data_IF_188396799126
#
_entry.id   IF_188396799126
#
_cell.length_a   1.000
_cell.length_b   1.000
_cell.length_c   1.000
_cell.angle_alpha   90.00
_cell.angle_beta   90.00
_cell.angle_gamma   90.00
#
_symmetry.space_group_name_H-M   'P 1'
#
loop_
_entity.id
_entity.type
_entity.pdbx_description
1 polymer ?
#
# COMPACT_ATOMS: atom_id res chain seq x y z
N UNK A 1 12.32 8.51 14.11
CA UNK A 1 11.23 8.77 13.36
C UNK A 1 10.28 7.98 11.95
N UNK A 2 9.33 7.63 11.86
CA UNK A 2 8.46 6.76 11.31
C UNK A 2 7.74 7.24 10.36
N UNK A 3 8.04 7.18 9.57
CA UNK A 3 7.57 7.91 8.24
C UNK A 3 6.02 6.91 7.79
N UNK A 4 5.16 7.74 7.15
CA UNK A 4 3.97 7.59 6.32
C UNK A 4 3.71 6.32 5.31
N UNK A 5 4.65 6.18 4.76
CA UNK A 5 5.34 4.75 4.00
C UNK A 5 5.70 3.64 4.84
N UNK A 6 6.78 4.16 5.83
CA UNK A 6 7.04 2.77 6.72
C UNK A 6 5.73 2.66 7.40
N UNK A 7 4.64 3.10 7.78
CA UNK A 7 3.41 2.52 8.32
C UNK A 7 3.20 1.98 7.53
N UNK A 8 2.31 1.96 6.21
CA UNK A 8 1.67 1.29 5.38
C UNK A 8 2.40 0.08 4.99
N UNK A 9 3.72 0.27 4.87
CA UNK A 9 4.54 -1.09 4.46
C UNK A 9 3.88 -1.67 5.63
N UNK A 10 4.39 -1.73 6.71
CA UNK A 10 4.20 -2.67 8.11
C UNK A 10 2.74 -3.00 8.29
N UNK A 11 1.70 -1.95 8.16
CA UNK A 11 0.56 -2.40 7.94
C UNK A 11 0.26 -4.08 7.17
N UNK A 12 1.00 -3.47 5.34
CA UNK A 12 0.94 -4.40 4.75
C UNK A 12 1.68 -5.90 5.13
N UNK A 13 2.46 -6.05 6.25
CA UNK A 13 3.13 -7.07 6.01
C UNK A 13 2.51 -7.60 7.61
N UNK A 14 1.65 -6.71 8.39
CA UNK A 14 0.64 -7.76 9.19
C UNK A 14 -0.39 -7.97 8.33
N UNK A 15 -0.94 -7.64 7.31
CA UNK A 15 -1.73 -8.34 6.68
C UNK A 15 -1.69 -9.34 5.70
N UNK A 16 -0.22 -9.63 5.56
CA UNK A 16 0.28 -10.95 4.82
C UNK A 16 0.28 -11.90 5.78
N UNK A 17 0.69 -11.76 6.70
CA UNK A 17 0.81 -12.23 8.16
C UNK A 17 -0.47 -13.07 8.66
N UNK A 18 -1.35 -12.05 9.08
CA UNK A 18 -2.76 -12.18 9.19
C UNK A 18 -3.21 -13.09 8.00
N UNK A 19 -2.93 -13.38 6.87
CA UNK A 19 -3.29 -14.66 5.88
C UNK A 19 -2.65 -15.38 5.73
N UNK A 20 -1.92 -15.84 6.94
CA UNK A 20 -0.89 -17.16 6.79
C UNK A 20 0.48 -16.87 5.45
N UNK A 21 0.96 -15.47 5.39
CA UNK A 21 2.15 -15.61 4.68
C UNK A 21 1.86 -14.93 3.15
N UNK A 22 0.38 -15.65 2.60
CA UNK A 22 0.34 -15.58 1.57
C UNK A 22 -0.62 -13.72 0.59
N UNK A 23 0.22 -13.26 0.30
CA UNK A 23 0.46 -11.86 -0.21
C UNK A 23 -0.87 -12.00 -1.23
N UNK A 24 -1.44 -12.92 -1.76
CA UNK A 24 -2.62 -12.36 -2.86
C UNK A 24 -4.22 -12.79 -1.46
N UNK A 25 -4.21 -13.61 -0.77
CA UNK A 25 -5.44 -13.50 0.65
C UNK A 25 -5.57 -12.10 0.87
N UNK A 26 -4.31 -10.98 1.03
CA UNK A 26 -4.90 -9.81 1.55
C UNK A 26 -6.04 -8.91 0.20
N UNK A 27 -5.85 -9.60 -0.83
CA UNK A 27 -6.45 -8.67 -1.82
C UNK A 27 -8.00 -9.49 -1.63
N UNK A 28 -8.33 -10.65 -1.40
CA UNK A 28 -9.52 -11.61 -1.26
C UNK A 28 -10.20 -11.82 -0.09
N UNK A 29 -9.83 -10.99 1.50
CA UNK A 29 -9.56 -10.84 2.69
C UNK A 29 -11.14 -10.23 2.28
N UNK A 30 -12.08 -10.68 2.86
CA UNK A 30 -13.29 -10.53 3.44
C UNK A 30 -14.06 -9.64 4.79
N UNK A 31 -13.17 -9.18 5.63
CA UNK A 31 -13.54 -8.60 6.66
C UNK A 31 -13.61 -7.25 6.52
N UNK A 32 -14.89 -6.18 5.96
CA UNK A 32 -14.51 -4.99 5.81
C UNK A 32 -14.58 -4.29 7.15
N UNK A 33 -14.80 -4.98 8.54
CA UNK A 33 -14.75 -4.09 9.95
C UNK A 33 -14.03 -4.30 10.53
N UNK A 34 -12.77 -5.02 9.47
CA UNK A 34 -10.95 -4.21 10.30
C UNK A 34 -10.94 -2.83 9.82
N UNK A 35 -9.76 -2.59 10.57
CA UNK A 35 -9.75 -1.16 10.89
C UNK A 35 -8.32 -0.79 9.76
N UNK A 36 -7.76 -1.26 9.27
CA UNK A 36 -6.42 -2.07 8.35
C UNK A 36 -7.15 -2.05 7.32
N UNK A 37 -8.50 -2.59 7.16
CA UNK A 37 -8.86 -2.74 5.82
C UNK A 37 -8.73 -1.91 4.76
N UNK A 38 -8.88 -0.54 4.74
CA UNK A 38 -8.83 0.03 4.04
C UNK A 38 -7.14 0.24 3.62
N UNK A 39 -6.27 0.01 3.79
CA UNK A 39 -4.78 0.29 4.35
C UNK A 39 -4.57 -0.93 3.89
N UNK A 40 -4.95 -2.47 3.40
CA UNK A 40 -4.24 -3.43 3.61
C UNK A 40 -3.16 -3.80 2.32
N UNK A 41 -2.84 -2.71 1.28
CA UNK A 41 -2.74 -2.93 -0.36
C UNK A 41 -1.53 -2.13 0.35
N UNK A 42 -0.90 -1.69 1.09
CA UNK A 42 -0.36 -0.70 1.48
C UNK A 42 0.28 0.58 0.82
N UNK A 43 -1.16 1.45 1.12
CA UNK A 43 -1.72 2.50 0.05
C UNK A 43 -2.33 3.06 0.77
N UNK A 44 -2.19 4.11 0.93
CA UNK A 44 -3.17 5.49 1.46
C UNK A 44 -4.66 5.38 0.51
N UNK A 45 -5.96 5.41 1.75
CA UNK A 45 -6.65 5.42 0.51
C UNK A 45 -7.02 6.57 0.76
N UNK A 46 -6.44 7.43 0.47
CA UNK A 46 -6.88 9.20 0.87
C UNK A 46 -5.27 10.05 0.51
N UNK A 47 -4.79 9.94 -0.44
CA UNK A 47 -3.17 10.48 -0.62
C UNK A 47 -3.35 11.89 -0.70
N UNK A 48 -1.94 12.58 0.01
CA UNK A 48 -2.36 13.80 -0.12
C UNK A 48 -1.96 14.30 -1.96
N UNK A 49 -2.60 15.32 -2.49
CA UNK A 49 -2.27 16.04 -4.07
C UNK A 49 -1.11 15.92 -4.05
N UNK A 50 -0.02 16.46 -3.18
CA UNK A 50 1.33 16.07 -3.51
C UNK A 50 1.86 14.76 -3.37
N UNK A 51 1.47 14.36 -2.68
CA UNK A 51 1.81 12.65 -2.80
C UNK A 51 1.59 12.05 -4.20
N UNK A 52 0.64 12.23 -4.31
CA UNK A 52 -0.04 11.46 -5.74
C UNK A 52 0.47 12.18 -6.95
N UNK A 53 0.62 13.53 -7.00
CA UNK A 53 1.42 13.87 -7.95
C UNK A 53 2.95 13.25 -8.55
N UNK A 54 3.30 12.92 -6.81
CA UNK A 54 4.71 12.85 -7.21
C UNK A 54 4.90 11.44 -7.03
N UNK A 55 4.22 10.35 -6.98
CA UNK A 55 3.95 8.96 -7.22
C UNK A 55 3.64 9.22 -9.04
N UNK A 56 3.05 9.58 -9.29
CA UNK A 56 2.24 9.35 -10.91
C UNK A 56 3.95 9.95 -11.30
N UNK A 57 4.54 10.74 -11.14
CA UNK A 57 5.87 11.05 -11.77
C UNK A 57 6.77 10.50 -11.97
N UNK A 58 7.13 9.94 -10.99
CA UNK A 58 7.90 8.63 -10.35
C UNK A 58 7.99 7.31 -11.40
N UNK A 59 6.43 6.86 -11.41
CA UNK A 59 6.02 5.75 -12.28
C UNK A 59 6.09 6.17 -14.01
N UNK A 60 6.08 7.68 -14.24
CA UNK A 60 6.10 8.01 -15.41
C UNK A 60 7.76 7.78 -16.20
N UNK A 61 8.15 8.34 -15.17
CA UNK A 61 9.89 8.60 -15.30
C UNK A 61 10.31 7.23 -15.14
N UNK A 62 10.14 5.97 -14.60
CA UNK A 62 10.69 4.59 -14.53
C UNK A 62 9.97 3.92 -15.86
N UNK A 63 9.11 4.43 -16.08
CA UNK A 63 8.76 3.74 -17.64
C UNK A 63 9.61 4.42 -18.51
N UNK A 64 9.94 5.75 -18.73
CA UNK A 64 10.60 6.44 -19.40
C UNK A 64 11.99 5.99 -19.71
N UNK A 65 12.69 5.36 -18.55
CA UNK A 65 14.07 4.88 -18.27
C UNK A 65 14.19 3.14 -18.49
N UNK A 66 12.81 2.74 -18.94
CA UNK A 66 12.80 0.99 -19.55
C UNK A 66 12.82 1.40 -20.75
N UNK A 67 12.59 2.13 -21.72
CA UNK A 67 12.43 2.16 -23.10
C UNK A 67 13.98 2.99 -23.59
#
# INVERSE_FOLDING_TARGET
MTTKKAILKNIRANCIECMGGQAQEVQNCSSPACRLFPYRMGRDPAPSRKGEAARKRLVEAGFKAKI
#
